data_IF_608181628078
#
_entry.id   IF_608181628078
#
_cell.length_a   1.000
_cell.length_b   1.000
_cell.length_c   1.000
_cell.angle_alpha   90.00
_cell.angle_beta   90.00
_cell.angle_gamma   90.00
#
_symmetry.space_group_name_H-M   'P 1'
#
loop_
_entity.id
_entity.type
_entity.pdbx_description
1 polymer ?
#
# COMPACT_ATOMS: atom_id res chain seq x y z
N UNK A 1 -13.60 -9.90 -11.00
CA UNK A 1 -11.47 -10.03 -11.57
C UNK A 1 -11.56 -8.35 -13.06
N UNK A 2 -10.92 -7.78 -12.72
CA UNK A 2 -10.36 -6.91 -13.82
C UNK A 2 -9.39 -7.86 -14.21
N UNK A 3 -8.87 -7.54 -15.92
CA UNK A 3 -8.41 -8.33 -16.55
C UNK A 3 -6.97 -7.78 -16.59
N UNK A 4 -5.96 -8.54 -16.39
CA UNK A 4 -4.74 -8.94 -16.18
C UNK A 4 -3.89 -7.82 -17.06
N UNK A 5 -3.33 -7.03 -16.49
CA UNK A 5 -2.64 -5.49 -17.45
C UNK A 5 -1.41 -6.68 -18.16
N UNK A 6 -0.89 -7.34 -17.55
CA UNK A 6 0.56 -7.90 -18.30
C UNK A 6 2.16 -7.19 -17.74
N UNK A 7 1.12 -6.11 -17.40
CA UNK A 7 2.66 -4.94 -16.24
C UNK A 7 2.71 -5.76 -14.72
N UNK A 8 3.87 -5.26 -14.40
CA UNK A 8 3.70 -5.85 -12.80
C UNK A 8 4.93 -4.64 -12.18
N UNK A 9 4.11 -4.57 -10.88
CA UNK A 9 5.24 -3.91 -9.44
C UNK A 9 5.84 -4.90 -9.17
N UNK A 10 7.20 -4.21 -8.38
CA UNK A 10 8.13 -5.31 -7.67
C UNK A 10 7.27 -5.74 -6.46
N UNK A 11 7.03 -6.80 -6.01
CA UNK A 11 6.28 -7.37 -4.88
C UNK A 11 6.39 -6.48 -3.02
N UNK A 12 7.93 -6.22 -3.65
CA UNK A 12 7.98 -4.75 -2.16
C UNK A 12 7.60 -3.63 -2.06
N UNK A 13 7.14 -3.35 -3.67
CA UNK A 13 6.38 -2.40 -3.52
C UNK A 13 5.03 -2.24 -3.35
N UNK A 14 4.58 -3.32 -3.93
CA UNK A 14 3.12 -3.41 -2.91
C UNK A 14 2.84 -3.98 -1.58
N UNK A 15 3.72 -4.83 -0.86
CA UNK A 15 3.84 -5.29 0.48
C UNK A 15 3.47 -3.70 1.31
N UNK A 16 4.54 -2.96 0.87
CA UNK A 16 5.05 -1.59 1.48
C UNK A 16 3.57 -0.73 1.41
N UNK A 17 2.77 -0.83 0.29
CA UNK A 17 1.71 -0.16 0.22
C UNK A 17 0.85 -0.39 1.18
N UNK A 18 0.71 -1.81 0.87
CA UNK A 18 -0.11 -2.62 2.28
C UNK A 18 -0.45 -2.75 3.59
N UNK A 19 1.15 -2.33 3.92
CA UNK A 19 1.90 -2.69 5.03
C UNK A 19 0.80 -1.30 5.68
N UNK A 20 1.58 -0.31 5.03
CA UNK A 20 1.25 1.27 5.00
C UNK A 20 0.03 1.93 5.36
N UNK A 21 -0.78 0.91 4.10
CA UNK A 21 -2.52 0.93 4.36
C UNK A 21 -3.08 0.66 5.92
N UNK A 22 -2.48 -0.51 5.85
CA UNK A 22 -2.69 -1.31 7.62
C UNK A 22 -2.28 -0.58 8.33
N UNK A 23 -1.48 0.21 8.63
CA UNK A 23 -0.91 1.19 9.65
C UNK A 23 -1.50 2.30 9.56
N UNK A 24 -2.23 2.81 8.56
CA UNK A 24 -3.11 4.12 9.11
C UNK A 24 -4.69 3.77 8.92
N UNK A 25 -5.44 2.80 8.11
CA UNK A 25 -6.77 2.53 8.74
C UNK A 25 -6.88 1.35 9.76
N UNK A 26 -5.67 0.06 10.03
CA UNK A 26 -6.33 -0.94 10.66
C UNK A 26 -6.72 -2.15 9.86
N UNK A 27 -6.30 -3.12 10.72
CA UNK A 27 -6.21 -4.58 9.75
C UNK A 27 -8.39 -4.44 9.06
N UNK A 28 -9.09 -3.89 10.26
CA UNK A 28 -10.33 -4.08 9.63
C UNK A 28 -10.52 -3.25 8.77
N UNK A 29 -9.84 -1.87 8.37
CA UNK A 29 -10.55 -1.09 7.66
C UNK A 29 -9.41 -1.86 5.73
N UNK A 30 -8.39 -2.25 6.17
CA UNK A 30 -7.74 -2.93 4.95
C UNK A 30 -8.42 -3.90 4.32
N UNK A 31 -8.89 -5.13 4.96
CA UNK A 31 -9.76 -5.91 4.93
C UNK A 31 -10.78 -5.92 3.75
N UNK A 32 -11.44 -4.20 4.73
CA UNK A 32 -12.44 -3.92 3.64
C UNK A 32 -12.33 -3.34 2.20
N UNK A 33 -11.03 -2.76 2.11
CA UNK A 33 -10.40 -2.15 0.92
C UNK A 33 -10.45 -3.37 0.16
N UNK A 34 -9.45 -4.40 0.75
CA UNK A 34 -9.38 -5.65 -0.16
C UNK A 34 -10.16 -6.65 -0.80
N UNK A 35 -11.71 -6.60 -0.04
CA UNK A 35 -12.61 -7.00 -0.48
C UNK A 35 -13.35 -6.16 -1.05
N UNK A 36 -13.59 -4.75 -1.19
CA UNK A 36 -13.97 -3.93 -2.32
C UNK A 36 -13.48 -4.05 -3.51
N UNK A 37 -11.59 -4.29 -3.37
CA UNK A 37 -10.70 -4.25 -4.90
C UNK A 37 -11.63 -5.41 -5.58
N UNK A 38 -11.94 -6.77 -5.03
CA UNK A 38 -11.79 -8.05 -4.95
C UNK A 38 -10.42 -9.05 -5.19
N UNK A 39 -9.66 -8.71 -3.91
CA UNK A 39 -8.77 -8.97 -3.93
C UNK A 39 -8.16 -9.52 -2.32
N UNK A 40 -9.41 -9.95 -1.89
CA UNK A 40 -9.06 -10.92 -0.82
C UNK A 40 -7.93 -11.86 -0.51
N UNK A 41 -7.20 -12.45 -1.31
CA UNK A 41 -6.44 -13.14 -1.45
C UNK A 41 -4.82 -12.37 -1.16
N UNK A 42 -4.47 -11.40 -0.96
CA UNK A 42 -4.16 -10.48 -0.27
C UNK A 42 -4.32 -10.12 1.75
N UNK A 43 -5.30 -10.69 1.80
CA UNK A 43 -5.88 -10.59 3.40
C UNK A 43 -5.15 -11.62 4.19
N UNK A 44 -4.12 -11.14 4.82
CA UNK A 44 -3.13 -11.82 5.81
C UNK A 44 -1.87 -12.48 4.95
N UNK A 45 -2.02 -12.62 3.92
CA UNK A 45 -1.17 -13.47 2.59
C UNK A 45 -0.58 -11.99 1.95
N UNK A 46 0.45 -11.09 2.44
CA UNK A 46 1.34 -9.69 1.56
C UNK A 46 2.20 -10.69 1.02
N UNK A 47 2.40 -9.62 -0.24
CA UNK A 47 3.62 -9.82 -0.96
C UNK A 47 4.86 -10.42 -0.56
N UNK A 48 5.66 -11.33 -1.46
CA UNK A 48 6.82 -11.52 -0.48
C UNK A 48 7.88 -10.70 -0.77
N UNK A 49 9.05 -10.47 0.29
CA UNK A 49 9.60 -9.14 0.31
C UNK A 49 11.13 -9.23 -0.41
N UNK A 50 10.48 -9.40 -1.95
CA UNK A 50 11.52 -9.04 -3.04
C UNK A 50 11.61 -8.39 -3.98
N UNK A 51 12.29 -8.01 -5.02
CA UNK A 51 11.99 -7.53 -6.13
C UNK A 51 12.06 -8.05 -7.26
N UNK A 52 10.73 -9.21 -7.42
CA UNK A 52 10.29 -10.08 -8.23
C UNK A 52 9.18 -8.95 -8.74
N UNK A 53 9.27 -8.75 -10.15
CA UNK A 53 7.77 -7.85 -10.84
C UNK A 53 5.98 -8.83 -11.15
N UNK A 54 5.78 -9.19 -9.44
CA UNK A 54 4.60 -10.20 -9.57
C UNK A 54 3.26 -9.48 -9.43
N UNK A 55 3.19 -7.98 -9.11
CA UNK A 55 1.98 -7.91 -8.67
C UNK A 55 1.91 -7.04 -9.83
N UNK A 56 0.09 -7.56 -10.17
CA UNK A 56 -0.02 -7.04 -11.41
C UNK A 56 -0.63 -5.20 -11.61
N UNK A 57 -0.88 -4.08 -12.09
CA UNK A 57 -0.99 -3.19 -12.41
C UNK A 57 -2.63 -2.88 -11.85
N UNK A 58 -3.17 -3.97 -12.42
CA UNK A 58 -4.18 -3.85 -12.67
C UNK A 58 -5.05 -3.79 -11.20
N UNK A 59 -4.42 -5.06 -10.11
CA UNK A 59 -4.88 -5.08 -9.03
C UNK A 59 -3.94 -4.00 -8.14
N UNK A 60 -2.86 -3.53 -8.61
CA UNK A 60 -3.00 -1.65 -7.55
C UNK A 60 -4.02 -0.79 -7.99
N UNK A 61 -4.21 -0.79 -9.21
CA UNK A 61 -5.63 0.10 -10.03
C UNK A 61 -6.62 0.03 -9.10
N UNK A 62 -7.00 -1.49 -8.90
CA UNK A 62 -8.32 -1.57 -8.18
C UNK A 62 -8.63 -1.33 -6.70
N UNK A 63 -7.07 -1.49 -6.11
CA UNK A 63 -7.07 -1.14 -4.63
C UNK A 63 -7.13 0.51 -4.53
N UNK A 64 -6.55 1.15 -5.33
CA UNK A 64 -6.71 2.61 -5.49
C UNK A 64 -7.95 3.29 -5.65
N UNK A 65 -8.48 2.70 -6.47
CA UNK A 65 -10.22 2.59 -6.99
C UNK A 65 -10.94 2.88 -5.64
N UNK A 66 -10.36 1.19 -5.22
CA UNK A 66 -12.13 0.60 -3.65
C UNK A 66 -11.16 1.82 -2.33
N UNK A 67 -9.83 2.43 -2.54
CA UNK A 67 -9.70 3.62 -1.63
C UNK A 67 -10.36 4.96 -1.58
N UNK A 68 -10.57 5.25 -2.87
CA UNK A 68 -11.32 6.29 -3.41
C UNK A 68 -12.70 6.40 -3.20
N UNK A 69 -13.43 5.05 -3.83
CA UNK A 69 -14.71 4.80 -3.32
C UNK A 69 -15.07 5.07 -1.24
N UNK A 70 -14.05 3.82 -0.88
CA UNK A 70 -14.03 3.67 0.71
C UNK A 70 -14.41 5.11 1.64
N UNK A 71 -13.79 5.91 0.76
CA UNK A 71 -13.27 7.40 1.29
C UNK A 71 -13.56 8.64 1.21
N UNK A 72 -14.15 8.68 -0.35
CA UNK A 72 -14.03 9.83 -1.26
C UNK A 72 -12.78 10.17 -1.64
N UNK A 73 -13.17 11.27 -2.84
CA UNK A 73 -12.31 12.18 -3.55
C UNK A 73 -11.15 12.58 -2.44
N UNK A 74 -11.17 13.11 -1.67
CA UNK A 74 -10.54 14.01 -0.37
C UNK A 74 -10.04 13.38 0.56
N UNK A 75 -10.38 11.89 1.20
CA UNK A 75 -10.35 11.33 2.37
C UNK A 75 -9.47 10.42 1.18
N UNK A 76 -9.41 9.68 0.16
CA UNK A 76 -8.83 8.59 -0.08
C UNK A 76 -7.20 9.44 -1.13
N UNK A 77 -7.49 11.00 -1.29
CA UNK A 77 -6.18 11.16 -1.63
C UNK A 77 -5.16 11.44 -0.45
N UNK A 78 -5.95 12.31 0.45
CA UNK A 78 -5.39 12.35 2.04
C UNK A 78 -4.50 11.07 2.48
N UNK A 79 -5.73 9.60 2.19
CA UNK A 79 -4.77 8.85 2.65
C UNK A 79 -3.83 8.32 2.04
N UNK A 80 -3.34 8.52 0.74
CA UNK A 80 -2.88 7.99 -0.95
C UNK A 80 -1.71 8.90 0.05
N UNK A 81 -1.85 9.94 0.63
CA UNK A 81 -0.31 10.81 0.64
C UNK A 81 0.48 10.55 1.98
N UNK A 82 -0.51 9.87 2.81
CA UNK A 82 -0.15 9.34 4.23
C UNK A 82 0.65 8.07 3.97
N UNK A 83 -0.10 7.37 3.00
CA UNK A 83 0.95 6.20 2.89
C UNK A 83 1.62 6.67 2.35
N UNK A 84 1.88 6.97 0.67
CA UNK A 84 2.97 6.85 0.09
C UNK A 84 4.21 7.98 1.17
N UNK A 85 3.84 8.51 2.10
CA UNK A 85 4.86 9.26 3.25
C UNK A 85 5.43 8.08 4.08
N UNK A 86 4.22 7.28 4.50
CA UNK A 86 5.14 6.51 5.51
C UNK A 86 5.69 5.28 4.52
N UNK A 87 5.23 4.67 3.45
CA UNK A 87 6.50 3.86 2.77
C UNK A 87 7.46 4.38 2.01
N UNK A 88 7.83 5.63 2.08
CA UNK A 88 8.85 6.42 1.46
C UNK A 88 9.82 6.27 3.10
N UNK A 89 9.32 6.75 4.06
CA UNK A 89 10.23 7.10 5.65
C UNK A 89 10.89 5.63 5.98
N UNK A 90 9.81 4.22 6.07
CA UNK A 90 9.66 2.80 5.62
C UNK A 90 11.16 2.22 5.37
N UNK A 91 11.14 3.21 3.89
CA UNK A 91 12.59 2.55 2.92
C UNK A 91 13.59 3.39 3.25
N UNK A 92 13.48 4.53 3.75
CA UNK A 92 14.44 5.61 4.15
C UNK A 92 15.01 5.17 5.25
N UNK A 93 14.50 4.53 6.28
CA UNK A 93 15.11 4.33 7.80
C UNK A 93 15.77 3.09 7.68
N UNK A 94 15.42 2.45 6.48
CA UNK A 94 15.91 0.68 6.23
C UNK A 94 17.63 0.99 5.27
N UNK A 95 17.68 2.02 4.39
CA UNK A 95 18.54 2.17 3.74
C UNK A 95 19.60 3.09 4.51
N UNK A 96 19.44 4.27 5.49
CA UNK A 96 19.78 5.07 6.09
C UNK A 96 20.20 4.79 7.72
N UNK A 97 19.45 3.52 8.26
CA UNK A 97 19.52 3.02 9.67
C UNK A 97 18.38 3.86 10.30
N UNK A 98 17.98 3.54 11.41
CA UNK A 98 17.46 3.67 12.57
C UNK A 98 17.13 5.41 13.02
N UNK A 99 18.29 6.07 12.55
CA UNK A 99 18.75 7.52 12.66
C UNK A 99 17.95 8.55 12.08
N UNK A 100 17.67 8.43 10.45
CA UNK A 100 17.24 9.02 9.72
C UNK A 100 15.83 10.08 9.97
N UNK A 101 16.04 10.90 11.21
CA UNK A 101 14.98 11.77 12.46
C UNK A 101 14.80 12.80 11.71
N UNK A 102 13.91 13.03 10.32
CA UNK A 102 13.42 14.42 10.38
C UNK A 102 12.79 15.17 11.80
N UNK A 103 12.56 14.52 13.00
CA UNK A 103 12.08 15.38 13.69
C UNK A 103 12.66 17.03 14.26
N UNK A 104 11.81 17.80 14.15
CA UNK A 104 12.35 19.16 14.86
C UNK A 104 11.55 19.22 16.07
N UNK A 105 12.58 19.07 17.16
CA UNK A 105 12.17 19.27 18.28
C UNK A 105 12.30 18.14 20.13
N UNK A 106 13.26 17.60 20.23
CA UNK A 106 13.41 17.76 21.36
C UNK A 106 12.75 19.10 22.11
#
# INVERSE_FOLDING_TARGET
MAEKSGLYYPNKLARITLEAMEEIMGKNGLNAILNLAGLSEYIGNYPPDNLEKAFDFTDFTALMVALEDMYGPRGGRGLALRAGRAAFARRAARLWGAGWCGRPGL
#
